data_IF_281736622517
#
_entry.id   IF_281736622517
#
_cell.length_a   1.000
_cell.length_b   1.000
_cell.length_c   1.000
_cell.angle_alpha   90.00
_cell.angle_beta   90.00
_cell.angle_gamma   90.00
#
_symmetry.space_group_name_H-M   'P 1'
#
loop_
_entity.id
_entity.type
_entity.pdbx_description
1 polymer ?
#
# COMPACT_ATOMS: atom_id res chain seq x y z
N UNK A 1 12.64 29.82 -3.69
CA UNK A 1 12.42 30.50 -2.84
C UNK A 1 13.13 30.46 -2.06
N UNK A 2 13.94 31.65 -1.19
CA UNK A 2 14.46 31.66 -0.92
C UNK A 2 15.32 31.28 0.91
N UNK A 3 13.90 31.41 1.53
CA UNK A 3 13.58 31.39 2.50
C UNK A 3 11.89 30.59 2.32
N UNK A 4 11.77 30.48 4.26
CA UNK A 4 11.21 29.47 4.29
C UNK A 4 9.94 29.86 5.37
N UNK A 5 8.94 29.22 5.93
CA UNK A 5 7.85 29.35 6.74
C UNK A 5 9.41 29.18 8.46
N UNK A 6 9.24 29.74 9.40
CA UNK A 6 10.15 29.79 10.36
C UNK A 6 11.53 29.95 10.31
N UNK A 7 12.56 30.21 9.48
CA UNK A 7 13.50 30.56 8.97
C UNK A 7 13.81 32.43 9.58
N UNK A 8 15.08 32.26 10.59
CA UNK A 8 15.32 33.06 10.85
C UNK A 8 15.96 33.97 10.07
N UNK A 9 15.63 35.33 10.11
CA UNK A 9 16.22 36.29 9.51
C UNK A 9 16.53 37.77 9.55
N UNK A 10 17.59 38.23 9.07
CA UNK A 10 18.07 39.85 9.69
C UNK A 10 18.02 40.63 8.68
N UNK A 11 17.54 41.73 8.74
CA UNK A 11 16.83 43.16 7.33
C UNK A 11 18.45 43.39 7.37
N UNK A 12 18.56 43.84 5.47
CA UNK A 12 19.96 43.96 5.12
C UNK A 12 20.32 45.68 5.76
N UNK A 13 19.21 46.20 5.81
CA UNK A 13 19.25 48.09 5.97
C UNK A 13 19.01 48.23 7.11
N UNK A 14 18.65 47.47 8.44
CA UNK A 14 18.12 47.72 9.65
C UNK A 14 18.99 46.65 10.46
N UNK A 15 19.00 47.01 12.12
CA UNK A 15 19.61 46.09 12.66
C UNK A 15 18.05 45.52 13.29
N UNK A 16 17.93 44.81 12.93
CA UNK A 16 16.53 44.00 13.49
C UNK A 16 16.32 42.81 13.12
N UNK A 17 15.83 41.73 13.61
CA UNK A 17 16.32 40.22 13.30
C UNK A 17 14.67 39.55 13.81
N UNK A 18 14.42 38.56 12.95
CA UNK A 18 12.93 38.36 13.78
C UNK A 18 13.06 36.28 12.61
N UNK A 19 11.68 36.13 12.68
CA UNK A 19 11.43 34.79 12.00
C UNK A 19 10.13 35.00 10.81
N UNK A 20 10.34 34.24 9.99
CA UNK A 20 9.36 34.72 8.77
C UNK A 20 7.96 33.61 9.45
N UNK A 21 7.15 34.38 9.38
CA UNK A 21 5.74 33.86 9.99
C UNK A 21 4.69 34.04 8.76
N UNK A 22 4.56 34.47 7.69
CA UNK A 22 3.82 34.26 6.76
C UNK A 22 4.79 34.87 5.37
N UNK A 23 4.76 33.73 4.50
CA UNK A 23 4.63 34.04 2.63
C UNK A 23 3.63 34.93 2.21
N UNK A 24 3.75 35.92 2.41
CA UNK A 24 2.70 37.17 1.78
C UNK A 24 2.23 36.81 0.02
N UNK A 25 3.77 36.53 -0.69
CA UNK A 25 4.04 36.47 -2.38
C UNK A 25 5.36 36.02 -2.38
N UNK A 26 5.81 35.96 -3.89
CA UNK A 26 7.03 35.58 -4.42
C UNK A 26 7.88 36.32 -3.98
N UNK A 27 7.80 37.42 -3.61
CA UNK A 27 8.94 39.13 -3.60
C UNK A 27 8.35 39.02 -1.83
N UNK A 28 7.80 39.22 -0.95
CA UNK A 28 7.16 39.48 0.10
C UNK A 28 7.24 39.18 1.02
N UNK A 29 7.82 38.97 2.34
CA UNK A 29 7.37 38.06 3.01
C UNK A 29 7.08 38.95 4.42
N UNK A 30 6.43 38.14 5.36
CA UNK A 30 6.16 38.65 6.84
C UNK A 30 6.85 37.99 8.04
N UNK A 31 7.51 38.86 8.35
CA UNK A 31 8.76 38.73 9.27
C UNK A 31 8.20 39.32 10.67
N UNK A 32 8.56 38.02 11.66
CA UNK A 32 7.92 39.17 13.26
C UNK A 32 9.61 38.67 14.10
N UNK A 33 9.26 40.27 14.44
CA UNK A 33 10.23 40.32 15.40
C UNK A 33 10.28 40.00 17.18
N UNK A 34 11.19 40.01 18.21
CA UNK A 34 10.43 39.13 19.30
C UNK A 34 9.97 40.38 20.17
N UNK A 35 9.38 41.21 19.60
CA UNK A 35 8.04 41.93 20.40
C UNK A 35 7.26 41.93 19.62
N UNK A 36 6.41 40.98 18.90
CA UNK A 36 5.77 40.07 18.05
C UNK A 36 5.07 40.89 17.44
N UNK A 37 5.90 41.98 16.53
CA UNK A 37 4.85 42.71 15.45
C UNK A 37 5.66 42.20 14.05
N UNK A 38 4.21 41.70 13.08
CA UNK A 38 4.68 40.84 12.24
C UNK A 38 4.83 42.19 10.97
N UNK A 39 5.74 42.38 10.24
CA UNK A 39 6.07 43.48 8.97
C UNK A 39 6.25 42.84 8.01
N UNK A 40 5.84 43.12 7.32
CA UNK A 40 5.54 43.18 5.83
C UNK A 40 6.65 43.30 5.26
N UNK A 41 8.17 42.48 4.52
CA UNK A 41 9.44 42.60 4.09
C UNK A 41 9.99 42.33 2.85
N UNK A 42 10.06 42.89 1.61
CA UNK A 42 10.64 42.33 0.37
C UNK A 42 12.11 41.33 0.66
N UNK A 43 12.02 40.26 -0.10
CA UNK A 43 12.93 39.02 0.07
C UNK A 43 14.25 39.60 -0.19
N UNK A 44 14.59 40.49 -1.18
CA UNK A 44 15.75 41.14 -1.52
C UNK A 44 16.46 42.16 -0.29
N UNK A 45 15.09 42.86 0.88
CA UNK A 45 15.93 43.20 2.00
C UNK A 45 16.30 42.25 3.33
N UNK A 46 16.78 41.00 2.52
CA UNK A 46 16.42 39.77 3.95
C UNK A 46 18.01 39.13 3.92
N UNK A 47 18.69 38.83 4.84
CA UNK A 47 19.83 37.96 4.52
C UNK A 47 19.32 37.04 5.80
N UNK A 48 19.83 35.80 5.49
CA UNK A 48 19.46 34.09 6.68
C UNK A 48 20.99 34.50 7.47
N UNK A 49 20.16 34.72 8.81
CA UNK A 49 21.04 34.45 10.20
C UNK A 49 21.80 32.91 9.90
N UNK A 50 22.85 32.34 9.96
CA UNK A 50 23.11 31.58 10.09
C UNK A 50 23.96 31.21 10.95
N UNK A 51 23.72 30.61 12.46
CA UNK A 51 24.20 30.35 13.87
C UNK A 51 23.14 30.82 15.09
N UNK A 52 22.22 30.29 14.81
CA UNK A 52 20.82 29.87 15.82
C UNK A 52 20.53 28.14 15.37
N UNK A 53 21.60 27.65 15.86
CA UNK A 53 21.62 26.08 15.62
C UNK A 53 19.99 24.98 15.91
N UNK A 54 19.65 24.17 14.74
CA UNK A 54 20.08 22.87 15.21
C UNK A 54 21.40 22.32 14.46
N UNK A 55 21.76 21.83 15.73
CA UNK A 55 23.82 21.46 14.85
C UNK A 55 23.40 20.42 13.95
N UNK A 56 23.65 20.58 12.84
CA UNK A 56 23.66 19.89 11.50
C UNK A 56 25.70 19.59 12.44
N UNK A 57 26.20 17.85 12.64
CA UNK A 57 27.14 17.45 12.89
C UNK A 57 27.43 17.08 11.42
N UNK A 58 29.34 17.16 10.80
CA UNK A 58 29.77 17.90 9.53
C UNK A 58 29.59 16.58 8.75
N UNK A 59 28.89 16.34 7.87
CA UNK A 59 29.76 15.25 6.64
C UNK A 59 30.96 15.17 6.35
N UNK A 60 31.67 14.44 6.51
CA UNK A 60 33.01 13.50 6.22
C UNK A 60 32.53 13.39 4.65
N UNK A 61 33.96 13.21 4.46
CA UNK A 61 33.66 13.12 2.47
C UNK A 61 33.00 11.63 2.33
N UNK A 62 31.93 11.48 1.07
CA UNK A 62 31.55 10.43 0.96
C UNK A 62 32.19 9.50 1.02
N UNK A 63 32.05 8.34 1.99
CA UNK A 63 32.76 7.06 1.80
C UNK A 63 31.47 6.67 1.12
N UNK A 64 31.55 5.22 -0.01
CA UNK A 64 30.58 4.62 -0.15
C UNK A 64 29.40 4.82 0.90
N UNK A 65 28.23 5.26 0.68
CA UNK A 65 27.06 4.01 1.62
C UNK A 65 27.20 3.05 0.66
N UNK A 66 27.31 1.90 1.65
CA UNK A 66 26.69 0.99 1.86
C UNK A 66 24.87 1.20 1.88
N UNK A 67 24.18 1.43 1.02
CA UNK A 67 22.97 1.76 0.95
C UNK A 67 22.59 0.10 1.57
N UNK A 68 22.77 -0.17 2.79
CA UNK A 68 21.95 -1.01 3.81
C UNK A 68 20.17 -0.67 3.54
N UNK A 69 20.29 -0.90 1.62
CA UNK A 69 18.40 -1.27 1.83
C UNK A 69 18.23 -2.05 2.48
N UNK A 70 17.15 -1.35 3.62
CA UNK A 70 16.22 -2.24 4.29
C UNK A 70 15.56 -3.02 3.00
N UNK A 71 16.24 -4.63 3.74
CA UNK A 71 16.01 -5.90 2.62
C UNK A 71 14.18 -5.48 2.23
N UNK A 72 13.88 -4.92 0.84
CA UNK A 72 12.67 -5.11 0.22
C UNK A 72 12.13 -6.13 0.45
N UNK A 73 11.29 -6.79 1.46
CA UNK A 73 10.59 -7.68 1.79
C UNK A 73 9.33 -7.12 0.65
N UNK A 74 8.99 -7.89 -0.67
CA UNK A 74 8.29 -8.55 -1.56
C UNK A 74 6.77 -8.18 -0.86
N UNK A 75 6.58 -7.06 -0.01
CA UNK A 75 5.25 -6.78 0.56
C UNK A 75 4.44 -5.87 0.24
N UNK A 76 3.67 -6.21 -0.29
CA UNK A 76 2.63 -5.27 -1.02
C UNK A 76 2.62 -3.87 -0.30
N UNK A 77 2.11 -3.08 -1.21
CA UNK A 77 1.51 -1.51 -0.16
C UNK A 77 0.23 -1.36 0.53
N UNK A 78 0.40 -1.47 1.93
CA UNK A 78 -0.47 -1.53 2.85
C UNK A 78 -0.54 -1.14 4.22
N UNK A 79 -1.26 -1.74 4.84
CA UNK A 79 -1.20 -1.30 6.64
C UNK A 79 -1.84 -2.73 7.11
N UNK A 80 -0.37 -2.87 7.68
CA UNK A 80 -0.28 -4.03 8.90
C UNK A 80 -0.03 -4.64 9.75
N UNK A 81 -0.59 -5.24 10.53
CA UNK A 81 0.12 -5.98 12.15
C UNK A 81 0.69 -6.79 11.57
N UNK A 82 1.71 -6.76 11.94
CA UNK A 82 2.83 -7.69 12.06
C UNK A 82 2.77 -8.35 13.91
N UNK A 83 2.42 -9.56 13.85
CA UNK A 83 2.59 -9.93 15.31
C UNK A 83 3.59 -10.88 15.39
N UNK A 84 4.91 -10.43 16.06
CA UNK A 84 6.05 -10.86 16.55
C UNK A 84 5.93 -11.63 17.52
N UNK A 85 6.68 -13.11 17.06
CA UNK A 85 6.92 -13.97 18.63
C UNK A 85 8.23 -13.09 19.19
N UNK A 86 8.13 -12.99 21.20
CA UNK A 86 9.29 -13.46 21.96
C UNK A 86 10.12 -14.18 21.69
N UNK A 87 11.66 -14.06 21.39
CA UNK A 87 12.45 -15.25 21.50
C UNK A 87 12.68 -15.72 22.66
N UNK A 88 12.29 -14.84 23.79
CA UNK A 88 12.90 -15.71 25.22
C UNK A 88 11.80 -16.02 25.93
N UNK A 89 10.34 -15.11 25.83
CA UNK A 89 9.05 -16.08 26.14
C UNK A 89 8.52 -16.23 25.00
N UNK A 90 8.23 -17.56 24.68
CA UNK A 90 8.00 -17.86 23.62
C UNK A 90 6.20 -17.69 23.38
N UNK A 91 5.78 -18.03 24.52
CA UNK A 91 4.15 -17.17 24.65
C UNK A 91 3.83 -16.02 24.51
N UNK A 92 4.54 -15.16 24.61
CA UNK A 92 4.23 -13.71 24.60
C UNK A 92 4.68 -13.41 23.14
N UNK A 93 3.59 -12.44 22.46
CA UNK A 93 3.56 -11.59 21.39
C UNK A 93 3.61 -10.56 21.31
N UNK A 94 4.27 -9.06 20.33
CA UNK A 94 4.14 -8.38 20.25
C UNK A 94 3.09 -7.67 19.04
N UNK A 95 2.42 -6.37 18.94
CA UNK A 95 1.39 -6.37 17.57
C UNK A 95 2.55 -5.48 17.32
N UNK A 96 2.95 -4.84 16.35
CA UNK A 96 3.66 -3.67 15.32
C UNK A 96 2.66 -3.54 14.32
N UNK A 97 1.87 -1.67 14.68
CA UNK A 97 1.23 -1.69 13.18
C UNK A 97 3.08 -1.37 12.66
N UNK A 98 2.53 -1.83 11.08
CA UNK A 98 3.58 -1.12 9.85
C UNK A 98 2.79 -0.58 8.77
N UNK A 99 3.49 0.26 8.54
CA UNK A 99 2.60 1.62 7.11
C UNK A 99 3.97 1.20 6.07
N UNK A 100 3.26 0.05 5.38
CA UNK A 100 4.28 -0.33 4.15
C UNK A 100 3.40 0.24 2.71
N UNK A 101 3.21 2.10 3.05
CA UNK A 101 3.07 2.18 2.24
C UNK A 101 3.51 3.75 2.14
N UNK A 102 3.90 4.72 1.38
CA UNK A 102 4.41 6.52 0.78
C UNK A 102 3.65 7.17 1.83
N UNK A 103 2.72 7.01 2.53
CA UNK A 103 2.08 8.12 3.20
C UNK A 103 2.13 7.93 4.84
N UNK A 104 1.86 9.10 5.11
CA UNK A 104 1.83 9.15 6.47
C UNK A 104 0.54 8.46 7.57
N UNK A 105 0.44 8.27 8.26
CA UNK A 105 -0.79 7.18 9.07
C UNK A 105 -0.90 7.74 10.44
N UNK A 106 -2.20 8.88 10.86
CA UNK A 106 -2.62 9.01 12.05
C UNK A 106 -3.04 8.16 13.29
N UNK A 107 -2.90 7.47 13.90
CA UNK A 107 -3.30 6.14 14.29
C UNK A 107 -3.60 6.71 15.82
N UNK A 108 -5.42 6.03 16.18
CA UNK A 108 -5.79 6.05 17.72
C UNK A 108 -5.67 4.06 17.72
N UNK A 109 -5.77 3.67 18.67
CA UNK A 109 -5.82 2.37 18.80
C UNK A 109 -6.70 1.82 20.10
N UNK A 110 -7.52 1.14 20.11
CA UNK A 110 -8.20 0.70 21.19
C UNK A 110 -8.85 -0.33 21.58
N UNK A 111 -8.93 -1.11 22.23
CA UNK A 111 -9.66 -2.04 23.30
C UNK A 111 -10.89 -2.04 23.89
N UNK A 112 -11.80 -3.33 23.73
CA UNK A 112 -13.10 -3.34 23.87
C UNK A 112 -13.27 -4.82 24.44
N UNK A 113 -14.07 -4.81 25.86
CA UNK A 113 -14.03 -6.04 26.56
C UNK A 113 -15.20 -5.67 27.39
N UNK A 114 -16.46 -6.48 27.17
CA UNK A 114 -17.67 -6.19 27.52
C UNK A 114 -18.20 -4.84 27.77
N UNK A 115 -17.70 -4.16 26.58
CA UNK A 115 -18.58 -2.53 26.90
C UNK A 115 -17.56 -1.70 27.39
N UNK A 116 -16.24 -2.32 28.09
CA UNK A 116 -15.30 -1.53 28.71
C UNK A 116 -14.28 -1.11 27.43
N UNK A 117 -13.78 0.29 27.42
CA UNK A 117 -12.74 0.53 26.43
C UNK A 117 -11.57 1.38 27.17
N UNK A 118 -10.29 0.87 26.18
CA UNK A 118 -9.13 1.88 26.71
C UNK A 118 -8.71 2.01 25.25
N UNK A 119 -8.17 3.30 26.28
CA UNK A 119 -6.47 3.42 24.58
C UNK A 119 -5.37 2.85 24.99
N UNK A 120 -5.23 1.76 23.71
CA UNK A 120 -3.93 0.66 23.74
C UNK A 120 -2.67 1.55 23.44
N UNK A 121 -2.83 2.61 21.90
CA UNK A 121 -1.89 3.28 21.66
C UNK A 121 -2.09 4.73 20.40
N UNK A 122 -1.57 5.49 20.22
CA UNK A 122 -1.98 6.67 20.15
C UNK A 122 -0.59 7.04 18.68
N UNK A 123 -0.71 7.59 17.95
CA UNK A 123 0.67 8.29 16.86
C UNK A 123 0.46 8.83 15.89
N UNK A 124 1.49 9.08 15.62
CA UNK A 124 1.90 9.30 13.90
C UNK A 124 2.78 7.93 13.53
N UNK A 125 2.69 6.99 12.50
CA UNK A 125 3.64 6.27 11.66
C UNK A 125 3.84 6.78 10.40
N UNK A 126 5.14 7.13 10.21
CA UNK A 126 5.77 7.74 8.85
C UNK A 126 5.82 6.52 7.72
N UNK A 127 6.22 7.27 6.88
CA UNK A 127 6.03 6.15 5.74
C UNK A 127 7.34 5.02 5.61
N UNK A 128 6.75 4.00 5.60
CA UNK A 128 7.44 2.88 5.89
C UNK A 128 8.46 2.36 7.02
N UNK A 129 7.53 2.66 8.13
CA UNK A 129 7.60 2.90 9.32
C UNK A 129 7.24 1.44 10.05
N UNK A 130 7.04 1.39 11.53
CA UNK A 130 6.38 0.69 12.41
C UNK A 130 6.43 0.89 13.52
N UNK A 131 5.86 0.52 14.37
CA UNK A 131 5.31 1.13 15.98
C UNK A 131 4.75 -0.18 17.01
N UNK A 132 5.53 -0.40 18.31
CA UNK A 132 4.87 -1.52 18.68
C UNK A 132 4.04 -0.87 19.27
N UNK A 133 2.07 -1.68 19.10
CA UNK A 133 1.52 -1.07 19.19
C UNK A 133 0.29 -1.98 20.69
N UNK A 134 1.27 -2.99 21.04
CA UNK A 134 0.25 -3.62 22.18
C UNK A 134 1.29 -5.27 22.52
N UNK A 135 1.31 -6.03 23.31
CA UNK A 135 1.78 -7.09 23.92
C UNK A 135 1.12 -7.84 24.38
N UNK A 136 0.54 -9.24 24.25
CA UNK A 136 0.12 -10.07 25.10
C UNK A 136 0.43 -11.67 24.91
N UNK A 137 -0.02 -12.20 25.85
CA UNK A 137 0.39 -14.03 26.03
C UNK A 137 -0.86 -14.16 24.77
N UNK A 138 -0.34 -15.23 23.79
CA UNK A 138 -0.79 -16.14 23.51
C UNK A 138 -1.94 -17.06 23.99
N UNK A 139 -1.36 -17.76 24.85
CA UNK A 139 -2.05 -18.57 25.35
C UNK A 139 -3.39 -18.18 26.09
N UNK A 140 -3.49 -16.68 25.69
CA UNK A 140 -4.69 -15.94 26.74
C UNK A 140 -5.68 -15.55 25.40
N UNK A 141 -5.29 -15.79 24.21
CA UNK A 141 -5.97 -15.11 22.94
C UNK A 141 -7.66 -15.45 22.90
N UNK A 142 -8.09 -16.73 23.96
CA UNK A 142 -9.59 -16.74 23.76
C UNK A 142 -10.30 -15.22 24.72
N UNK A 143 -9.47 -14.78 25.31
CA UNK A 143 -10.05 -13.42 26.65
C UNK A 143 -9.64 -12.12 25.84
N UNK A 144 -9.07 -12.22 24.73
CA UNK A 144 -8.25 -11.44 23.99
C UNK A 144 -9.64 -9.87 23.57
N UNK A 145 -9.31 -9.03 23.80
CA UNK A 145 -10.41 -7.65 23.48
C UNK A 145 -10.64 -7.92 22.15
N UNK A 146 -11.41 -7.35 21.87
CA UNK A 146 -11.25 -6.87 19.92
C UNK A 146 -10.84 -5.45 20.59
N UNK A 147 -10.25 -5.27 19.12
CA UNK A 147 -9.37 -4.55 19.05
C UNK A 147 -10.19 -3.26 17.64
N UNK A 148 -9.68 -1.70 17.65
CA UNK A 148 -10.10 -0.42 17.01
C UNK A 148 -8.78 0.13 16.84
N UNK A 149 -8.83 -0.24 15.34
CA UNK A 149 -7.97 0.74 14.20
C UNK A 149 -8.78 2.06 13.76
N UNK A 150 -8.39 2.95 14.53
CA UNK A 150 -8.82 4.38 13.50
C UNK A 150 -7.91 5.57 12.90
N UNK A 151 -7.66 5.40 11.64
CA UNK A 151 -6.83 5.62 10.89
C UNK A 151 -6.42 6.68 9.57
N UNK A 152 -6.18 8.01 10.11
CA UNK A 152 -5.95 8.90 9.03
C UNK A 152 -4.78 9.03 8.01
N UNK A 153 -4.97 8.68 6.90
CA UNK A 153 -3.86 8.34 6.02
C UNK A 153 -3.51 9.87 4.90
N UNK A 154 -2.55 10.44 5.89
CA UNK A 154 -2.29 11.47 5.28
C UNK A 154 -1.27 11.82 4.43
N UNK A 155 -1.24 12.40 3.16
CA UNK A 155 -0.62 12.60 2.03
C UNK A 155 -0.51 14.23 1.98
N UNK A 156 0.56 14.51 1.27
CA UNK A 156 1.01 16.05 0.13
C UNK A 156 0.77 15.91 -1.25
N UNK A 157 0.12 14.35 -1.96
CA UNK A 157 0.01 14.61 -3.32
C UNK A 157 -1.19 14.75 -3.46
N UNK A 158 -1.34 15.72 -4.69
CA UNK A 158 -2.89 16.19 -5.14
C UNK A 158 -3.73 15.21 -5.41
N UNK A 159 -4.05 14.70 -4.79
CA UNK A 159 -5.11 13.66 -4.99
C UNK A 159 -6.04 13.64 -3.66
N UNK A 160 -7.35 13.08 -3.99
CA UNK A 160 -8.76 13.01 -3.00
C UNK A 160 -7.68 11.76 -1.51
N UNK A 161 -8.31 12.62 -0.45
CA UNK A 161 -7.64 11.95 0.41
C UNK A 161 -8.63 10.56 0.77
N UNK A 162 -8.37 9.48 1.37
CA UNK A 162 -8.77 8.21 1.63
C UNK A 162 -9.72 8.78 2.41
N UNK A 163 -10.53 8.10 2.80
CA UNK A 163 -11.65 8.02 3.85
C UNK A 163 -10.77 7.42 5.25
N UNK A 164 -11.38 8.11 6.19
CA UNK A 164 -11.25 7.70 7.96
C UNK A 164 -11.14 6.07 7.55
N UNK A 165 -10.28 5.37 7.90
CA UNK A 165 -10.24 3.99 8.63
C UNK A 165 -10.33 3.70 9.83
N UNK A 166 -11.64 2.86 9.70
CA UNK A 166 -12.28 2.57 10.98
C UNK A 166 -12.09 1.03 11.02
N UNK A 167 -11.16 0.22 11.58
CA UNK A 167 -10.98 -1.50 11.43
C UNK A 167 -11.50 -1.94 12.83
N UNK A 168 -11.93 -2.58 12.92
CA UNK A 168 -12.35 -3.68 14.31
C UNK A 168 -12.11 -4.97 13.76
N UNK A 169 -10.73 -5.56 14.84
CA UNK A 169 -10.24 -6.98 14.87
C UNK A 169 -10.36 -7.54 16.05
N UNK A 170 -11.52 -8.61 16.07
CA UNK A 170 -10.78 -9.62 17.21
C UNK A 170 -9.85 -10.67 16.65
N UNK A 171 -9.01 -11.03 17.04
CA UNK A 171 -8.11 -12.05 16.54
C UNK A 171 -8.23 -13.23 17.02
N UNK A 172 -8.53 -14.86 16.33
CA UNK A 172 -8.61 -15.95 16.25
C UNK A 172 -7.96 -16.99 16.08
N UNK A 173 -7.81 -17.85 16.55
CA UNK A 173 -6.46 -18.84 16.10
C UNK A 173 -6.50 -18.65 14.38
N UNK A 174 -7.49 -19.05 14.10
CA UNK A 174 -7.69 -18.71 12.13
C UNK A 174 -6.51 -17.66 11.84
N UNK A 175 -6.36 -17.01 12.78
CA UNK A 175 -5.11 -15.69 12.09
C UNK A 175 -4.13 -16.13 12.23
N UNK A 176 -3.55 -17.40 13.38
CA UNK A 176 -2.27 -17.52 13.79
C UNK A 176 -1.88 -19.41 13.37
N UNK A 177 -3.26 -19.49 12.32
CA UNK A 177 -3.07 -21.37 11.45
C UNK A 177 -1.73 -21.22 10.52
N UNK A 178 -1.25 -20.44 10.01
CA UNK A 178 -0.47 -20.18 8.73
C UNK A 178 1.14 -20.54 9.52
N UNK A 179 1.83 -20.83 8.70
CA UNK A 179 3.35 -20.43 9.20
C UNK A 179 3.94 -19.37 9.77
N UNK A 180 4.74 -18.84 10.49
CA UNK A 180 5.59 -17.47 10.62
C UNK A 180 6.35 -17.55 9.82
N UNK A 181 6.57 -16.35 9.35
CA UNK A 181 7.27 -15.78 8.73
C UNK A 181 8.43 -14.66 9.46
N UNK A 182 9.48 -14.25 8.95
CA UNK A 182 10.12 -13.40 9.12
C UNK A 182 9.65 -11.82 8.85
N UNK A 183 9.36 -11.48 10.00
CA UNK A 183 8.47 -9.93 9.77
C UNK A 183 8.98 -8.96 9.05
N UNK A 184 8.81 -8.02 8.47
CA UNK A 184 9.77 -6.98 7.90
C UNK A 184 9.98 -6.03 9.14
N UNK A 185 11.21 -5.26 8.95
CA UNK A 185 11.56 -4.63 10.24
C UNK A 185 11.95 -5.18 11.52
N UNK A 186 11.75 -6.23 11.72
CA UNK A 186 12.00 -6.85 12.91
C UNK A 186 12.95 -8.57 12.53
N UNK A 187 13.72 -8.52 13.29
CA UNK A 187 14.63 -10.59 13.36
C UNK A 187 13.89 -11.30 14.02
N UNK A 188 12.78 -10.78 14.67
CA UNK A 188 11.41 -12.09 14.97
C UNK A 188 10.33 -12.75 13.77
N UNK A 189 10.33 -13.79 14.43
CA UNK A 189 9.13 -14.56 13.49
C UNK A 189 7.33 -13.86 13.94
N UNK A 190 6.84 -14.35 12.97
CA UNK A 190 5.52 -14.17 13.38
C UNK A 190 4.36 -13.96 12.13
N UNK A 191 2.95 -13.78 12.49
CA UNK A 191 2.24 -13.21 11.49
C UNK A 191 2.10 -12.20 10.82
N UNK A 192 1.72 -11.83 9.68
CA UNK A 192 1.60 -10.49 9.20
C UNK A 192 -0.17 -10.67 8.74
N UNK A 193 -0.61 -9.72 8.82
CA UNK A 193 -2.34 -9.37 8.98
C UNK A 193 -2.67 -7.88 8.27
N UNK A 194 -3.05 -8.02 7.37
CA UNK A 194 -3.03 -6.74 5.99
C UNK A 194 -4.71 -6.53 6.91
N UNK A 195 -4.39 -5.05 7.23
CA UNK A 195 -5.70 -4.37 8.13
C UNK A 195 -6.63 -3.41 7.15
N UNK A 196 -5.98 -2.79 5.91
CA UNK A 196 -6.97 -1.97 4.76
C UNK A 196 -7.39 -2.80 4.11
N UNK A 197 -8.05 -3.92 4.45
CA UNK A 197 -8.51 -4.78 3.61
C UNK A 197 -10.28 -5.37 4.16
N UNK A 198 -9.74 -5.12 5.57
CA UNK A 198 -10.77 -4.88 6.87
C UNK A 198 -11.32 -3.71 6.54
N UNK A 199 -11.73 -2.78 5.97
CA UNK A 199 -12.21 -1.62 6.40
C UNK A 199 -13.43 -2.05 5.77
N UNK A 200 -14.42 -1.97 6.14
CA UNK A 200 -16.28 -2.01 5.68
C UNK A 200 -16.33 -0.85 4.53
N UNK A 201 -16.00 -1.05 3.22
CA UNK A 201 -16.82 -0.19 2.32
C UNK A 201 -18.10 0.04 2.94
N UNK A 202 -18.26 1.36 3.04
CA UNK A 202 -19.16 2.15 3.57
C UNK A 202 -20.44 2.05 2.60
N UNK A 203 -21.34 0.74 2.59
CA UNK A 203 -22.26 0.58 2.32
C UNK A 203 -22.98 1.17 2.56
N UNK A 204 -23.77 2.07 1.89
CA UNK A 204 -24.88 3.15 2.51
C UNK A 204 -26.07 2.46 3.09
N UNK A 205 -26.24 2.32 3.99
CA UNK A 205 -27.40 1.44 4.53
C UNK A 205 -29.09 1.75 3.68
N UNK A 206 -28.90 2.97 2.65
CA UNK A 206 -30.04 3.50 2.06
C UNK A 206 -30.04 2.11 1.07
N UNK A 207 -29.16 2.44 0.50
CA UNK A 207 -28.73 1.21 -1.00
C UNK A 207 -28.63 -0.23 -0.15
N UNK A 208 -28.48 -0.64 0.68
CA UNK A 208 -28.96 -2.20 1.54
C UNK A 208 -30.67 -3.01 1.49
N UNK A 209 -31.10 -1.75 2.24
CA UNK A 209 -32.83 -1.90 2.05
C UNK A 209 -33.17 -1.72 0.66
N UNK A 210 -32.34 -0.92 -0.58
CA UNK A 210 -32.72 -1.34 -1.80
C UNK A 210 -32.80 -3.02 -2.08
N UNK A 211 -30.99 -3.56 -1.87
CA UNK A 211 -30.93 -4.80 -1.99
C UNK A 211 -31.80 -5.60 -1.64
N UNK A 212 -32.77 -5.32 -0.31
CA UNK A 212 -33.47 -6.46 0.31
C UNK A 212 -34.78 -6.70 -0.34
N UNK A 213 -35.29 -5.56 -1.07
CA UNK A 213 -36.42 -5.60 -1.67
C UNK A 213 -36.49 -6.23 -3.31
N UNK A 214 -35.17 -6.25 -3.84
CA UNK A 214 -35.36 -7.00 -5.07
C UNK A 214 -34.95 -8.72 -4.46
N UNK A 215 -36.18 -9.26 -5.46
CA UNK A 215 -36.26 -10.23 -4.98
C UNK A 215 -35.00 -11.42 -5.91
N UNK A 216 -35.00 -12.65 -5.73
CA UNK A 216 -33.93 -13.43 -5.73
C UNK A 216 -33.74 -13.71 -7.43
N UNK A 217 -33.68 -13.17 -8.46
CA UNK A 217 -32.69 -13.70 -9.70
C UNK A 217 -32.00 -12.78 -10.15
N UNK A 218 -31.04 -12.56 -9.66
CA UNK A 218 -29.41 -12.77 -10.53
C UNK A 218 -28.78 -13.43 -10.21
N UNK A 219 -28.06 -14.35 -10.53
CA UNK A 219 -26.83 -14.97 -10.71
C UNK A 219 -25.46 -13.37 -10.60
N UNK A 220 -24.54 -13.50 -10.02
CA UNK A 220 -23.36 -12.42 -10.70
C UNK A 220 -23.01 -13.73 -11.36
N UNK A 221 -23.33 -13.15 -13.25
CA UNK A 221 -22.85 -12.99 -13.82
C UNK A 221 -21.40 -13.13 -13.86
N UNK A 222 -20.33 -13.68 -14.26
CA UNK A 222 -19.08 -13.31 -14.89
C UNK A 222 -18.90 -13.25 -16.05
N UNK A 223 -19.17 -11.88 -16.82
CA UNK A 223 -19.52 -11.92 -18.06
C UNK A 223 -18.45 -13.00 -18.76
N UNK A 224 -19.30 -13.93 -19.81
CA UNK A 224 -18.82 -14.69 -20.68
C UNK A 224 -17.58 -13.82 -21.56
N UNK A 225 -16.29 -14.63 -21.22
CA UNK A 225 -14.86 -14.39 -21.69
C UNK A 225 -15.45 -14.36 -23.53
N UNK A 226 -14.74 -13.65 -24.03
CA UNK A 226 -14.81 -14.14 -25.84
C UNK A 226 -13.52 -15.31 -25.94
N UNK A 227 -13.94 -15.84 -26.37
CA UNK A 227 -13.16 -17.10 -27.36
C UNK A 227 -11.61 -17.35 -27.50
N UNK A 228 -11.60 -15.71 -28.03
CA UNK A 228 -10.23 -15.54 -28.54
C UNK A 228 -9.64 -14.32 -27.83
N UNK A 229 -8.76 -14.25 -26.92
CA UNK A 229 -7.89 -13.18 -25.69
C UNK A 229 -6.86 -12.88 -26.94
N UNK A 230 -6.92 -11.74 -26.66
CA UNK A 230 -5.25 -10.88 -26.76
C UNK A 230 -4.60 -10.30 -25.79
N UNK A 231 -3.41 -10.75 -25.25
CA UNK A 231 -2.87 -10.53 -24.12
C UNK A 231 -1.56 -9.23 -24.28
N UNK A 232 -1.56 -8.84 -25.66
CA UNK A 232 -0.52 -7.92 -25.97
C UNK A 232 -1.01 -7.02 -25.32
N UNK A 233 0.42 -6.16 -24.76
CA UNK A 233 -0.15 -5.24 -23.22
C UNK A 233 -0.62 -3.29 -23.60
N UNK A 234 -0.53 -3.55 -25.40
CA UNK A 234 -1.26 -2.58 -26.30
C UNK A 234 -2.69 -2.21 -26.10
N UNK A 235 -3.62 -3.75 -26.17
CA UNK A 235 -4.88 -4.38 -26.13
C UNK A 235 -5.11 -4.04 -24.20
N UNK A 236 -4.32 -4.09 -23.51
CA UNK A 236 -4.58 -4.28 -21.76
C UNK A 236 -4.44 -3.03 -21.39
N UNK A 237 -3.56 -2.23 -21.99
CA UNK A 237 -3.13 -0.87 -21.30
C UNK A 237 -2.87 0.15 -22.05
N UNK A 238 -3.29 1.78 -22.34
CA UNK A 238 -3.22 3.14 -23.40
C UNK A 238 -1.73 3.43 -22.23
N UNK A 239 -1.32 3.14 -21.28
CA UNK A 239 -0.01 3.95 -20.69
C UNK A 239 0.97 3.00 -20.44
N UNK A 240 1.17 2.27 -21.31
CA UNK A 240 2.10 0.96 -21.44
C UNK A 240 3.67 1.28 -21.59
N UNK A 241 4.09 2.58 -22.27
CA UNK A 241 5.03 3.12 -22.73
C UNK A 241 5.77 3.55 -21.19
N UNK A 242 4.96 3.43 -19.90
CA UNK A 242 6.07 3.65 -18.59
C UNK A 242 5.63 2.78 -17.78
N UNK A 243 6.02 1.96 -18.46
CA UNK A 243 5.84 0.24 -17.65
C UNK A 243 7.69 -0.21 -17.91
N UNK A 244 7.86 -1.43 -16.72
CA UNK A 244 8.66 -1.69 -16.55
C UNK A 244 8.32 -3.06 -17.48
N UNK A 245 9.19 -3.85 -17.94
CA UNK A 245 8.90 -5.11 -18.44
C UNK A 245 8.58 -6.19 -17.76
N UNK A 246 8.92 -6.31 -16.56
CA UNK A 246 8.57 -7.10 -15.39
C UNK A 246 7.14 -6.79 -15.06
N UNK A 247 6.69 -5.20 -15.32
CA UNK A 247 5.11 -5.07 -14.66
C UNK A 247 4.29 -5.30 -15.69
N UNK A 248 5.29 -5.33 -16.98
CA UNK A 248 3.87 -5.55 -17.92
C UNK A 248 3.58 -6.89 -18.41
N UNK A 249 4.80 -8.01 -18.21
CA UNK A 249 4.60 -9.28 -18.00
C UNK A 249 3.62 -9.61 -16.68
N UNK A 250 3.38 -9.33 -15.60
CA UNK A 250 2.29 -9.47 -14.74
C UNK A 250 1.31 -9.35 -14.83
N UNK A 251 1.04 -8.09 -15.39
CA UNK A 251 -0.31 -7.74 -16.19
C UNK A 251 -0.93 -8.34 -17.46
N UNK A 252 0.22 -8.99 -18.11
CA UNK A 252 -0.27 -9.44 -19.06
C UNK A 252 -0.68 -10.94 -18.59
N UNK A 253 -0.13 -11.72 -17.44
CA UNK A 253 -0.37 -13.23 -16.95
C UNK A 253 -1.11 -12.94 -15.79
N UNK A 254 -1.69 -11.95 -15.53
CA UNK A 254 -2.79 -11.87 -14.09
C UNK A 254 -4.75 -11.22 -15.25
N UNK A 255 -4.42 -10.75 -16.55
CA UNK A 255 -5.53 -10.94 -17.27
C UNK A 255 -5.59 -12.68 -17.83
N UNK A 256 -4.68 -12.79 -18.03
CA UNK A 256 -4.74 -14.31 -18.52
C UNK A 256 -5.60 -15.46 -18.12
N UNK A 257 -5.17 -15.33 -16.49
CA UNK A 257 -5.62 -15.94 -15.36
C UNK A 257 -7.05 -16.06 -14.82
N UNK A 258 -7.36 -14.61 -14.85
CA UNK A 258 -8.67 -13.86 -14.81
C UNK A 258 -9.79 -14.41 -15.86
N UNK A 259 -8.99 -14.44 -17.45
CA UNK A 259 -9.82 -14.63 -18.40
C UNK A 259 -9.88 -16.69 -18.14
N UNK A 260 -9.10 -17.16 -18.00
CA UNK A 260 -9.13 -18.68 -17.52
C UNK A 260 -10.17 -19.03 -16.72
N UNK A 261 -10.25 -18.42 -15.74
CA UNK A 261 -10.94 -18.68 -14.63
C UNK A 261 -12.80 -18.07 -15.01
N UNK A 262 -12.72 -17.46 -15.69
CA UNK A 262 -13.86 -16.85 -16.44
C UNK A 262 -14.81 -18.35 -16.75
N UNK A 263 -13.63 -18.95 -18.12
CA UNK A 263 -13.52 -19.65 -19.06
C UNK A 263 -14.06 -20.92 -18.31
N UNK A 264 -13.43 -21.09 -17.13
CA UNK A 264 -13.85 -22.33 -16.21
C UNK A 264 -15.54 -22.43 -15.90
N UNK A 265 -16.23 -21.21 -15.15
CA UNK A 265 -17.00 -20.79 -14.76
C UNK A 265 -17.82 -21.10 -15.42
N UNK A 266 -17.74 -20.54 -16.67
CA UNK A 266 -19.22 -20.98 -17.87
C UNK A 266 -18.86 -22.03 -18.86
N UNK A 267 -18.19 -22.95 -18.37
CA UNK A 267 -17.95 -24.31 -18.58
C UNK A 267 -17.41 -24.48 -20.57
N UNK A 268 -16.97 -23.25 -20.54
CA UNK A 268 -15.97 -23.43 -22.28
C UNK A 268 -15.30 -24.51 -22.68
N UNK A 269 -15.84 -25.09 -23.78
CA UNK A 269 -14.91 -26.42 -24.27
C UNK A 269 -13.39 -26.17 -24.47
N UNK A 270 -13.28 -24.67 -25.31
CA UNK A 270 -11.85 -24.12 -25.65
C UNK A 270 -11.62 -22.74 -25.86
N UNK A 271 -10.61 -22.32 -25.63
CA UNK A 271 -10.29 -20.60 -25.70
C UNK A 271 -8.87 -20.72 -25.98
N UNK A 272 -8.10 -19.20 -26.65
CA UNK A 272 -7.48 -19.06 -27.93
C UNK A 272 -6.40 -17.98 -27.08
N UNK A 273 -5.39 -17.96 -26.45
CA UNK A 273 -4.72 -16.84 -25.54
C UNK A 273 -3.99 -16.25 -26.96
N UNK A 274 -3.54 -15.17 -27.02
CA UNK A 274 -2.70 -14.75 -28.48
C UNK A 274 -1.51 -14.20 -27.51
N UNK A 275 -0.21 -14.26 -27.45
CA UNK A 275 0.93 -14.29 -26.76
C UNK A 275 1.95 -13.46 -27.50
N UNK A 276 1.79 -13.43 -28.52
CA UNK A 276 2.72 -12.84 -29.57
C UNK A 276 4.38 -13.87 -30.27
N UNK A 277 4.68 -13.64 -30.47
CA UNK A 277 5.88 -14.16 -31.41
C UNK A 277 7.25 -14.12 -30.85
N UNK A 278 7.24 -13.34 -29.46
CA UNK A 278 8.60 -12.39 -29.15
C UNK A 278 8.98 -13.61 -29.02
N UNK A 279 10.17 -13.19 -27.55
CA UNK A 279 11.06 -14.25 -27.04
C UNK A 279 10.74 -15.37 -26.32
N UNK A 280 9.40 -15.86 -26.38
CA UNK A 280 8.71 -16.70 -25.48
C UNK A 280 8.72 -16.65 -24.05
N UNK A 281 8.81 -15.77 -23.80
CA UNK A 281 8.87 -15.53 -22.01
C UNK A 281 7.32 -15.66 -21.48
N UNK A 282 6.05 -15.18 -21.96
CA UNK A 282 5.44 -14.81 -21.86
C UNK A 282 4.51 -16.15 -22.00
N UNK A 283 4.46 -16.60 -23.13
CA UNK A 283 4.26 -18.26 -23.36
C UNK A 283 4.63 -19.52 -22.73
N UNK A 284 6.05 -19.02 -22.08
CA UNK A 284 6.81 -20.37 -21.18
C UNK A 284 5.96 -20.12 -19.98
N UNK A 285 5.53 -19.16 -19.39
CA UNK A 285 4.54 -18.70 -18.47
C UNK A 285 3.39 -18.77 -18.31
N UNK A 286 2.65 -18.88 -19.48
CA UNK A 286 1.02 -19.21 -19.67
C UNK A 286 0.96 -20.50 -19.38
N UNK A 287 2.25 -21.87 -19.94
CA UNK A 287 2.10 -22.99 -20.51
C UNK A 287 2.56 -23.24 -19.13
N UNK A 288 3.61 -22.72 -18.43
CA UNK A 288 3.75 -23.39 -16.86
C UNK A 288 2.19 -22.97 -16.04
N UNK A 289 1.47 -22.53 -16.28
CA UNK A 289 0.55 -21.76 -15.27
C UNK A 289 -0.57 -22.96 -15.59
N UNK A 290 -0.85 -22.81 -17.23
CA UNK A 290 -2.00 -24.15 -17.72
C UNK A 290 -1.59 -25.53 -16.82
N UNK A 291 -0.34 -25.81 -17.62
CA UNK A 291 -0.14 -27.15 -16.95
C UNK A 291 -0.12 -27.59 -15.09
N UNK A 292 -0.56 -26.90 -14.86
CA UNK A 292 -0.54 -26.78 -12.98
C UNK A 292 -2.12 -26.78 -12.68
N UNK A 293 -2.98 -26.13 -13.76
CA UNK A 293 -4.32 -26.17 -13.53
C UNK A 293 -4.91 -27.51 -13.70
N UNK A 294 -6.20 -27.98 -12.75
CA UNK A 294 -6.65 -29.26 -12.37
C UNK A 294 -7.44 -29.12 -13.86
N UNK A 295 -8.41 -28.08 -14.21
CA UNK A 295 -9.64 -27.59 -14.85
C UNK A 295 -9.22 -28.05 -16.06
N UNK A 296 -7.98 -27.74 -16.96
CA UNK A 296 -7.70 -28.01 -18.02
C UNK A 296 -7.20 -29.26 -18.56
N UNK A 297 -7.59 -30.21 -19.86
CA UNK A 297 -7.51 -31.28 -20.13
C UNK A 297 -6.29 -31.31 -21.02
N UNK A 298 -5.94 -30.30 -21.85
CA UNK A 298 -4.86 -30.13 -22.52
C UNK A 298 -4.38 -28.61 -23.18
N UNK A 299 -3.77 -28.47 -24.07
CA UNK A 299 -2.86 -27.03 -24.73
C UNK A 299 -2.56 -27.50 -25.91
N UNK A 300 -2.44 -26.56 -26.79
CA UNK A 300 -1.58 -26.83 -28.20
C UNK A 300 -1.44 -25.07 -28.35
N UNK A 301 -0.48 -25.39 -29.52
CA UNK A 301 -0.69 -23.85 -30.34
C UNK A 301 -1.60 -23.62 -31.08
N UNK A 302 -1.98 -22.50 -31.31
CA UNK A 302 -3.36 -22.59 -32.08
C UNK A 302 -3.16 -22.11 -33.07
N UNK A 303 -3.73 -22.65 -34.27
CA UNK A 303 -4.08 -22.20 -35.45
C UNK A 303 -2.70 -21.52 -36.31
N UNK A 304 -1.84 -22.45 -36.82
CA UNK A 304 -0.65 -21.66 -37.26
C UNK A 304 -0.69 -20.85 -38.10
N UNK A 305 -2.06 -21.04 -39.31
CA UNK A 305 -2.18 -20.19 -40.51
C UNK A 305 -2.80 -18.87 -39.87
N UNK A 306 -3.17 -18.61 -38.44
CA UNK A 306 -3.83 -17.45 -38.41
C UNK A 306 -3.00 -16.46 -37.44
N UNK A 307 -2.22 -17.26 -36.58
CA UNK A 307 -1.55 -16.69 -35.53
C UNK A 307 0.22 -17.00 -35.66
N UNK A 308 0.45 -18.09 -36.64
CA UNK A 308 2.16 -18.68 -36.32
C UNK A 308 2.14 -19.22 -35.29
N UNK A 309 2.99 -19.20 -34.59
CA UNK A 309 3.82 -19.78 -33.36
C UNK A 309 3.21 -18.49 -32.00
N UNK A 310 2.59 -17.63 -31.99
CA UNK A 310 2.03 -16.51 -31.15
C UNK A 310 0.69 -16.95 -30.72
N UNK A 311 0.07 -17.54 -30.17
CA UNK A 311 -1.05 -18.08 -29.89
C UNK A 311 -1.52 -19.48 -29.61
N UNK A 312 -1.66 -19.81 -27.93
CA UNK A 312 -2.12 -21.43 -27.18
C UNK A 312 -3.43 -21.61 -27.10
N UNK A 313 -3.88 -22.43 -27.59
CA UNK A 313 -5.34 -22.58 -27.38
C UNK A 313 -5.29 -23.93 -26.43
N UNK A 314 -6.44 -23.53 -25.21
CA UNK A 314 -6.72 -24.27 -24.42
C UNK A 314 -8.01 -25.00 -24.07
N UNK A 315 -7.75 -26.51 -24.09
CA UNK A 315 -9.22 -27.06 -24.60
C UNK A 315 -9.56 -27.60 -22.45
N UNK A 316 -10.81 -27.25 -21.83
CA UNK A 316 -10.88 -27.14 -20.77
C UNK A 316 -12.11 -28.64 -20.43
N UNK A 317 -12.01 -29.22 -19.43
CA UNK A 317 -12.23 -30.65 -18.46
C UNK A 317 -13.92 -30.69 -18.69
#
# INVERSE_FOLDING_TARGET
MKFKLGDFVRFVDEKREGYVTKIIDSQTLGVTDEDGFEIPVAVSNLTSVHGHGVVAEEVDAPKPIQVNVPSISKIENGIYVAVATDQKAGNVVHLHLQNQSPNVLLVSFTSEKKEKYSGLFHGVIESYQSSLIYSASLADLDIWPEFTFQILVFSKADIKPVDPLVIRKKFRAKDFSTEQKELPQSKNKGWLIRLDDLVPVTIDAQKLKESFFKSPAEKRTVDAPSKEIDLHIEKLRDDHHFLEADEILQIQLNYFQNALDAAVVHHYDKMVFIHGSGNGTLRDKIHKLISKNPHIKTYMDARKEKFGYGATEVVFK
#
